data_IF_640480986376
#
_entry.id   IF_640480986376
#
_cell.length_a   1.000
_cell.length_b   1.000
_cell.length_c   1.000
_cell.angle_alpha   90.00
_cell.angle_beta   90.00
_cell.angle_gamma   90.00
#
_symmetry.space_group_name_H-M   'P 1'
#
loop_
_entity.id
_entity.type
_entity.pdbx_description
1 polymer ?
#
# COMPACT_ATOMS: atom_id res chain seq x y z
N UNK A 1 -3.62 -5.82 18.02
CA UNK A 1 -2.74 -4.93 18.07
C UNK A 1 -2.23 -4.18 16.40
N UNK A 2 -2.59 -2.66 16.37
CA UNK A 2 -2.76 -2.12 15.46
C UNK A 2 -1.07 -1.41 15.39
N UNK A 3 -0.71 -1.95 15.29
CA UNK A 3 1.07 -1.57 15.24
C UNK A 3 1.33 -0.25 14.57
N UNK A 4 1.32 0.84 14.73
CA UNK A 4 1.68 2.26 13.67
C UNK A 4 2.37 2.23 12.49
N UNK A 5 3.11 0.85 12.58
CA UNK A 5 4.22 0.73 11.30
C UNK A 5 3.56 0.02 10.16
N UNK A 6 2.56 -0.94 11.02
CA UNK A 6 1.71 -1.49 10.36
C UNK A 6 0.69 -0.74 9.22
N UNK A 7 0.06 -0.09 9.54
CA UNK A 7 -1.13 0.72 9.09
C UNK A 7 -0.22 2.24 8.16
N UNK A 8 1.21 2.53 8.93
CA UNK A 8 1.65 3.27 7.91
C UNK A 8 2.17 3.40 6.59
N UNK A 9 2.16 1.69 6.92
CA UNK A 9 3.15 0.82 5.47
C UNK A 9 2.11 0.70 4.72
N UNK A 10 0.78 0.01 5.01
CA UNK A 10 0.19 -0.16 4.50
C UNK A 10 -0.83 0.83 3.48
N UNK A 11 -1.01 1.96 3.99
CA UNK A 11 -1.54 3.21 3.53
C UNK A 11 -0.37 4.12 2.47
N UNK A 12 0.77 4.07 2.73
CA UNK A 12 1.66 4.39 1.93
C UNK A 12 1.52 3.39 0.92
N UNK A 13 1.73 2.03 0.66
CA UNK A 13 1.58 1.33 -0.03
C UNK A 13 0.31 1.22 -0.63
N UNK A 14 -1.04 1.31 -0.13
CA UNK A 14 -1.51 1.37 -1.06
C UNK A 14 -2.20 3.30 -1.80
N UNK A 15 -1.80 4.03 -1.14
CA UNK A 15 -1.59 5.34 -2.08
C UNK A 15 -0.60 5.15 -2.98
N UNK A 16 0.59 4.79 -2.92
CA UNK A 16 1.88 4.85 -4.32
C UNK A 16 1.10 3.67 -5.45
N UNK A 17 0.65 3.19 -5.22
CA UNK A 17 -0.01 1.82 -5.99
C UNK A 17 -1.53 2.71 -6.61
N UNK A 18 -2.39 2.77 -6.36
CA UNK A 18 -2.99 3.66 -6.33
C UNK A 18 -2.65 5.29 -7.21
N UNK A 19 -1.64 6.08 -6.87
CA UNK A 19 -1.51 6.79 -7.84
C UNK A 19 -0.44 6.03 -9.16
N UNK A 20 -0.07 5.33 -9.02
CA UNK A 20 0.75 4.54 -10.23
C UNK A 20 -0.38 4.45 -11.57
N UNK A 21 -1.44 3.71 -10.56
CA UNK A 21 -2.72 3.74 -11.68
C UNK A 21 -3.33 4.37 -12.02
N UNK A 22 -3.06 5.61 -11.43
CA UNK A 22 -4.22 6.82 -11.88
C UNK A 22 -2.86 7.60 -13.11
N UNK A 23 -1.75 7.46 -12.76
CA UNK A 23 -0.87 8.36 -13.50
C UNK A 23 -0.78 7.32 -15.27
N UNK A 24 -0.82 6.11 -14.99
CA UNK A 24 -1.26 5.52 -15.99
C UNK A 24 -2.23 5.50 -17.16
N UNK A 25 -3.32 5.62 -16.22
CA UNK A 25 -4.76 5.64 -16.72
C UNK A 25 -4.60 7.45 -17.38
N UNK A 26 -3.97 8.28 -16.71
CA UNK A 26 -4.37 9.83 -17.27
C UNK A 26 -3.28 9.78 -18.44
N UNK A 27 -2.38 9.21 -18.55
CA UNK A 27 -1.26 9.15 -19.89
C UNK A 27 -2.21 7.91 -20.98
N UNK A 28 -2.91 7.49 -20.92
CA UNK A 28 -4.00 7.02 -21.68
C UNK A 28 -4.75 7.90 -22.07
N UNK A 29 -4.86 9.01 -21.73
CA UNK A 29 -5.89 9.31 -22.13
C UNK A 29 -7.26 9.37 -21.29
N UNK A 30 -7.27 8.37 -20.22
CA UNK A 30 -8.36 8.12 -19.38
C UNK A 30 -8.83 9.30 -18.90
N UNK A 31 -10.13 9.75 -18.38
CA UNK A 31 -10.22 10.71 -17.66
C UNK A 31 -11.84 10.78 -17.51
N UNK A 32 -12.57 9.60 -17.49
CA UNK A 32 -13.79 9.48 -16.46
C UNK A 32 -13.67 8.80 -14.72
N UNK A 33 -14.45 9.68 -13.90
CA UNK A 33 -14.64 9.68 -13.01
C UNK A 33 -14.36 8.30 -12.68
N UNK A 34 -15.13 7.12 -13.09
CA UNK A 34 -14.96 5.66 -12.53
C UNK A 34 -13.66 5.07 -12.96
N UNK A 35 -12.55 5.99 -13.80
CA UNK A 35 -11.40 5.03 -14.12
C UNK A 35 -10.66 5.42 -12.59
N UNK A 36 -10.98 6.55 -11.96
CA UNK A 36 -10.65 7.13 -10.65
C UNK A 36 -10.57 6.21 -9.69
N UNK A 37 -12.38 5.76 -9.19
CA UNK A 37 -12.81 4.59 -8.38
C UNK A 37 -12.12 3.44 -8.48
N UNK A 38 -11.98 2.84 -10.22
CA UNK A 38 -11.31 1.63 -10.02
C UNK A 38 -9.79 2.20 -9.76
N UNK A 39 -9.02 3.07 -10.07
CA UNK A 39 -7.82 3.22 -9.41
C UNK A 39 -7.50 3.02 -8.04
N UNK A 40 -8.66 4.06 -7.13
CA UNK A 40 -8.81 3.29 -6.11
C UNK A 40 -9.01 2.08 -5.78
N UNK A 41 -9.46 1.26 -6.12
CA UNK A 41 -9.87 0.05 -5.75
C UNK A 41 -8.74 -1.10 -5.96
N UNK A 42 -8.14 -0.57 -7.38
CA UNK A 42 -6.73 -1.73 -7.52
C UNK A 42 -6.14 -1.39 -6.13
N UNK A 43 -5.53 0.08 -6.37
CA UNK A 43 -4.69 0.55 -4.99
C UNK A 43 -4.67 -0.54 -3.59
N UNK A 44 -6.10 -0.19 -3.92
CA UNK A 44 -6.36 -0.51 -2.22
C UNK A 44 -6.51 -2.41 -1.70
N UNK A 45 -6.21 -2.98 -3.19
CA UNK A 45 -6.56 -4.54 -3.46
C UNK A 45 -5.56 -5.23 -3.48
N UNK A 46 -4.32 -4.11 -3.99
CA UNK A 46 -3.52 -4.42 -4.59
C UNK A 46 -2.05 -3.78 -3.30
N UNK A 47 -2.16 -2.85 -3.05
CA UNK A 47 -1.25 -1.80 -2.64
C UNK A 47 -1.51 -2.23 -0.52
N UNK A 48 -3.10 -2.41 -0.04
CA UNK A 48 -2.80 -2.95 1.34
C UNK A 48 -1.97 -4.26 1.44
N UNK A 49 -2.36 -5.77 0.38
CA UNK A 49 -1.55 -6.93 0.89
C UNK A 49 0.20 -6.36 0.66
N UNK A 50 0.53 -5.93 -0.57
CA UNK A 50 2.29 -5.46 -0.46
C UNK A 50 2.86 -4.76 1.08
N UNK A 51 1.75 -3.42 1.25
CA UNK A 51 2.39 -2.88 2.25
C UNK A 51 2.37 -4.16 3.54
N UNK A 52 1.48 -5.03 4.05
CA UNK A 52 1.43 -5.77 4.45
C UNK A 52 2.75 -6.78 4.64
N UNK A 53 3.15 -7.28 3.72
CA UNK A 53 4.14 -8.25 3.00
C UNK A 53 5.32 -7.20 3.67
N UNK A 54 5.49 -6.23 3.21
CA UNK A 54 6.39 -5.54 3.32
C UNK A 54 6.17 -5.41 4.48
N UNK A 55 5.89 -4.90 6.00
CA UNK A 55 5.62 -4.91 6.92
C UNK A 55 6.52 -5.58 8.07
N UNK A 56 5.80 -7.24 6.98
CA UNK A 56 6.55 -8.43 7.47
C UNK A 56 7.64 -9.00 7.29
N UNK A 57 8.51 -8.11 6.31
CA UNK A 57 9.91 -8.49 5.58
C UNK A 57 10.86 -7.97 6.50
N UNK A 58 10.39 -6.65 6.83
CA UNK A 58 11.00 -5.60 7.64
C UNK A 58 11.01 -6.37 8.62
N UNK A 59 10.43 -6.39 9.41
CA UNK A 59 10.12 -7.38 10.89
C UNK A 59 11.04 -8.46 10.86
N UNK A 60 11.08 -9.42 10.14
CA UNK A 60 11.78 -10.77 9.21
C UNK A 60 13.29 -10.02 9.57
N UNK A 61 13.77 -9.02 8.90
CA UNK A 61 14.91 -8.79 8.33
C UNK A 61 15.75 -8.01 9.52
N UNK A 62 15.31 -7.22 10.75
CA UNK A 62 15.62 -6.32 10.94
C UNK A 62 16.19 -7.21 12.28
N UNK A 63 17.40 -7.17 12.83
CA UNK A 63 18.40 -7.82 13.78
C UNK A 63 17.71 -7.32 14.97
N UNK A 64 17.66 -6.27 15.10
CA UNK A 64 17.23 -5.30 16.15
C UNK A 64 15.47 -5.11 16.70
N UNK A 65 14.57 -5.80 15.91
CA UNK A 65 13.88 -5.75 16.19
C UNK A 65 13.09 -6.03 17.50
N UNK A 66 12.18 -4.84 18.42
CA UNK A 66 12.38 -5.62 19.66
C UNK A 66 11.13 -6.73 20.06
N UNK A 67 11.89 -7.67 20.84
CA UNK A 67 10.24 -8.40 21.26
C UNK A 67 9.56 -8.08 21.53
N UNK A 68 8.23 -8.66 20.94
CA UNK A 68 6.80 -8.42 21.23
C UNK A 68 6.84 -8.64 22.63
N UNK A 69 6.25 -7.79 23.56
CA UNK A 69 5.86 -7.64 24.42
C UNK A 69 4.59 -8.26 24.82
N UNK A 70 4.36 -9.58 25.48
CA UNK A 70 3.63 -10.57 25.41
C UNK A 70 2.46 -9.49 26.45
#
# INVERSE_FOLDING_TARGET
MKSPLRLLIAALSALVVTGVVVIVALSLGVVEWQDFAMAVIVGLVLGIPAGLWTERRIKRNDPFWPPRQA
#
